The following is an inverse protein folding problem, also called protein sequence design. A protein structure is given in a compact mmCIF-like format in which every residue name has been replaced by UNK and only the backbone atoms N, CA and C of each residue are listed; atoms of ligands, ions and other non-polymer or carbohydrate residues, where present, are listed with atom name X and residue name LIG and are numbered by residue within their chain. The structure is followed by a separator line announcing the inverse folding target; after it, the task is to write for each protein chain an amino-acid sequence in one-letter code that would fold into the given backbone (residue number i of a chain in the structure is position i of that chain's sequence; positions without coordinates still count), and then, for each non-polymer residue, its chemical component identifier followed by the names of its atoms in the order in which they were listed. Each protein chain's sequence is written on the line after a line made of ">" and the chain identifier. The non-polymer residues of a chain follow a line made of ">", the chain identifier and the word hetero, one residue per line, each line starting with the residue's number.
data_IF_317091512899
#
_entry.id   IF_317091512899
#
_cell.length_a   1.000
_cell.length_b   1.000
_cell.length_c   1.000
_cell.angle_alpha   90.00
_cell.angle_beta   90.00
_cell.angle_gamma   90.00
#
_symmetry.space_group_name_H-M   'P 1'
#
loop_
_entity.id
_entity.type
_entity.pdbx_description
1 polymer ?
#
# COMPACT_ATOMS: atom_id res chain seq x y z
N UNK A 1 -8.39 -32.46 3.56
CA UNK A 1 -9.10 -31.35 4.10
C UNK A 1 -8.54 -30.30 4.46
N UNK A 2 -8.92 -29.01 4.44
CA UNK A 2 -8.16 -27.71 4.45
C UNK A 2 -9.43 -27.01 4.98
N UNK A 3 -8.95 -26.14 5.85
CA UNK A 3 -9.98 -24.54 6.62
C UNK A 3 -9.69 -23.72 4.95
N UNK A 4 -10.86 -23.75 4.23
CA UNK A 4 -10.77 -22.70 3.22
C UNK A 4 -10.78 -21.00 3.78
N UNK A 5 -11.23 -20.63 4.26
CA UNK A 5 -11.10 -19.24 5.26
C UNK A 5 -9.56 -19.01 5.78
N UNK A 6 -9.29 -19.93 6.84
CA UNK A 6 -7.60 -19.74 6.56
C UNK A 6 -6.71 -19.82 5.19
N UNK A 7 -7.04 -20.32 4.30
CA UNK A 7 -6.55 -20.61 3.18
C UNK A 7 -6.71 -19.11 2.55
N UNK A 8 -7.35 -18.39 2.45
CA UNK A 8 -8.21 -16.80 1.86
C UNK A 8 -7.25 -15.86 2.24
N UNK A 9 -6.95 -16.12 3.94
CA UNK A 9 -6.15 -14.84 4.36
C UNK A 9 -4.86 -15.81 5.21
N UNK A 10 -4.13 -15.61 4.06
CA UNK A 10 -2.64 -16.73 4.87
C UNK A 10 -1.65 -15.83 5.37
N UNK A 11 -1.91 -13.83 5.67
CA UNK A 11 -1.31 -13.36 6.16
C UNK A 11 -1.63 -13.68 7.82
N UNK A 12 -2.64 -13.97 7.79
CA UNK A 12 -3.20 -13.77 9.58
C UNK A 12 -3.35 -15.62 9.92
N UNK A 13 -3.34 -16.48 9.06
CA UNK A 13 -3.88 -17.87 9.36
C UNK A 13 -2.52 -18.34 9.96
N UNK A 14 -2.67 -19.68 10.79
CA UNK A 14 -1.65 -20.16 11.29
C UNK A 14 -1.23 -21.21 10.59
N UNK A 15 0.06 -20.75 9.69
CA UNK A 15 0.88 -22.19 8.44
C UNK A 15 1.07 -23.38 9.25
N UNK A 16 1.25 -23.21 10.49
CA UNK A 16 1.35 -24.52 11.22
C UNK A 16 0.79 -25.52 11.29
N UNK A 17 -1.14 -25.07 11.69
CA UNK A 17 -1.72 -26.13 11.41
C UNK A 17 -1.86 -26.97 10.44
N UNK A 18 -2.25 -28.16 10.78
CA UNK A 18 -3.12 -29.17 10.13
C UNK A 18 -3.54 -28.86 9.12
N UNK A 19 -5.14 -27.82 9.40
CA UNK A 19 -5.82 -27.84 8.76
C UNK A 19 -5.69 -26.58 7.48
N UNK A 20 -4.31 -26.03 7.96
CA UNK A 20 -4.31 -24.69 7.04
C UNK A 20 -3.35 -25.62 5.81
N UNK A 21 -1.90 -26.65 6.07
CA UNK A 21 -1.24 -27.38 5.41
C UNK A 21 -2.06 -28.43 4.19
N UNK A 22 -3.33 -29.24 4.80
CA UNK A 22 -4.30 -29.80 4.78
C UNK A 22 -3.92 -31.24 5.06
N UNK A 23 -4.92 -32.10 5.97
CA UNK A 23 -4.81 -33.33 6.31
C UNK A 23 -5.26 -34.40 5.22
N UNK A 24 -4.44 -35.12 5.16
CA UNK A 24 -4.66 -36.76 4.29
C UNK A 24 -4.46 -37.73 5.00
N UNK A 25 -6.34 -37.91 5.70
CA UNK A 25 -6.32 -38.97 6.33
C UNK A 25 -7.79 -38.70 7.66
N UNK A 26 -7.98 -39.73 8.08
CA UNK A 26 -9.70 -39.36 9.41
C UNK A 26 -9.21 -38.32 10.00
N UNK A 27 -9.79 -37.80 10.60
CA UNK A 27 -10.18 -36.61 11.77
C UNK A 27 -10.29 -36.77 12.56
N UNK A 28 -9.70 -36.36 13.68
CA UNK A 28 -10.31 -36.26 15.14
C UNK A 28 -11.20 -35.43 15.35
N UNK A 29 -12.34 -35.08 15.55
CA UNK A 29 -13.46 -34.04 15.80
C UNK A 29 -12.90 -33.11 16.81
N UNK A 30 -12.21 -33.36 17.59
CA UNK A 30 -11.44 -32.68 18.48
C UNK A 30 -10.65 -31.81 17.81
N UNK A 31 -10.03 -32.32 16.58
CA UNK A 31 -8.96 -31.27 16.06
C UNK A 31 -9.71 -30.39 15.27
N UNK A 32 -10.63 -30.38 14.86
CA UNK A 32 -11.56 -29.52 13.71
C UNK A 32 -12.24 -28.23 15.02
N UNK A 33 -12.88 -29.05 16.60
CA UNK A 33 -13.45 -27.88 16.96
C UNK A 33 -12.17 -27.46 17.47
N UNK A 34 -11.25 -27.88 18.11
CA UNK A 34 -10.25 -26.73 18.53
C UNK A 34 -9.53 -26.04 17.56
N UNK A 35 -9.68 -26.03 16.22
CA UNK A 35 -9.42 -24.85 15.48
C UNK A 35 -10.49 -24.10 15.23
N UNK A 36 -11.65 -24.38 14.81
CA UNK A 36 -12.66 -23.63 15.38
C UNK A 36 -12.80 -22.45 16.31
N UNK A 37 -12.36 -22.79 17.38
CA UNK A 37 -12.02 -21.95 18.58
C UNK A 37 -10.62 -21.07 18.87
N UNK A 38 -9.62 -21.95 17.48
CA UNK A 38 -8.27 -21.06 17.49
C UNK A 38 -8.71 -19.34 17.11
N UNK A 39 -7.99 -18.67 18.12
CA UNK A 39 -7.37 -17.24 17.91
C UNK A 39 -7.17 -17.05 15.96
N UNK A 40 -6.52 -17.69 15.30
CA UNK A 40 -6.02 -17.26 14.25
C UNK A 40 -7.16 -17.99 13.29
N UNK A 41 -7.86 -18.13 13.43
CA UNK A 41 -9.14 -18.50 12.93
C UNK A 41 -9.62 -17.94 12.73
N UNK A 42 -10.32 -17.26 13.89
CA UNK A 42 -11.42 -16.45 14.35
C UNK A 42 -10.60 -14.91 13.84
N UNK A 43 -9.92 -15.01 13.88
CA UNK A 43 -9.35 -13.42 13.32
C UNK A 43 -9.02 -13.38 11.43
N UNK A 44 -9.54 -14.63 11.14
CA UNK A 44 -9.51 -15.12 9.26
C UNK A 44 -11.12 -14.92 9.18
N UNK A 45 -11.92 -15.42 9.92
CA UNK A 45 -13.43 -15.27 10.37
C UNK A 45 -13.73 -13.64 10.33
N UNK A 46 -12.95 -13.13 11.18
CA UNK A 46 -13.44 -11.27 11.62
C UNK A 46 -12.87 -10.58 10.19
N UNK A 47 -11.64 -11.05 9.54
CA UNK A 47 -11.19 -10.46 8.25
C UNK A 47 -12.13 -11.00 7.38
N UNK A 48 -12.71 -12.05 7.04
CA UNK A 48 -13.99 -12.16 5.98
C UNK A 48 -15.15 -11.65 6.14
N UNK A 49 -15.55 -11.82 7.70
CA UNK A 49 -16.71 -10.48 7.70
C UNK A 49 -16.60 -9.26 7.55
N UNK A 50 -15.53 -8.29 7.70
CA UNK A 50 -15.32 -7.22 7.09
C UNK A 50 -14.85 -7.19 5.84
N UNK A 51 -14.43 -8.25 5.02
CA UNK A 51 -14.30 -8.22 3.76
C UNK A 51 -15.84 -7.89 2.86
N UNK A 52 -16.80 -8.93 3.71
CA UNK A 52 -18.14 -9.38 3.14
C UNK A 52 -18.99 -8.49 3.81
N UNK A 53 -19.14 -7.92 4.96
CA UNK A 53 -19.86 -7.03 5.56
C UNK A 53 -19.28 -5.68 5.59
N UNK A 54 -18.35 -5.15 5.00
CA UNK A 54 -17.51 -3.91 5.19
C UNK A 54 -18.59 -3.48 4.47
N UNK A 55 -19.72 -2.86 5.12
CA UNK A 55 -20.85 -2.37 4.34
C UNK A 55 -21.52 -1.69 5.62
N UNK A 56 -20.92 -1.58 6.52
CA UNK A 56 -21.13 -0.78 7.60
C UNK A 56 -21.30 0.41 7.90
N UNK A 57 -21.68 1.40 8.19
CA UNK A 57 -21.77 3.21 8.13
C UNK A 57 -20.49 3.83 8.45
N UNK A 58 -19.55 2.76 9.07
CA UNK A 58 -18.39 3.29 9.71
C UNK A 58 -17.42 3.37 8.56
N UNK A 59 -17.28 1.80 8.22
CA UNK A 59 -16.39 1.53 6.79
C UNK A 59 -16.47 2.07 6.16
N UNK A 60 -17.65 2.23 5.26
CA UNK A 60 -18.16 2.91 4.26
C UNK A 60 -17.44 4.31 4.45
N UNK A 61 -17.79 4.86 5.65
CA UNK A 61 -17.13 6.51 6.34
C UNK A 61 -15.96 6.66 5.93
N UNK A 62 -15.43 5.82 6.15
CA UNK A 62 -13.68 5.17 6.10
C UNK A 62 -13.21 5.33 4.93
N UNK A 63 -13.71 4.69 4.30
CA UNK A 63 -13.53 4.42 2.53
C UNK A 63 -13.85 5.61 2.28
N UNK A 64 -14.74 6.26 1.92
CA UNK A 64 -14.83 7.25 1.31
C UNK A 64 -14.03 8.41 1.73
N UNK A 65 -13.51 8.62 3.46
CA UNK A 65 -12.63 9.25 3.76
C UNK A 65 -11.57 9.33 2.81
N UNK A 66 -10.67 7.76 2.68
CA UNK A 66 -9.55 7.90 2.46
C UNK A 66 -9.56 7.88 0.60
N UNK A 67 -10.87 7.93 0.06
CA UNK A 67 -11.45 8.28 -1.65
C UNK A 67 -11.37 9.63 -1.46
N UNK A 68 -11.88 10.51 -0.90
CA UNK A 68 -11.67 11.67 -0.74
C UNK A 68 -10.43 12.35 -0.94
N UNK A 69 -9.69 11.80 0.31
CA UNK A 69 -7.96 12.08 0.24
C UNK A 69 -7.43 12.12 -0.97
N UNK A 70 -7.93 10.83 -1.85
CA UNK A 70 -6.75 10.31 -2.77
C UNK A 70 -6.96 11.05 -3.68
N UNK A 71 -8.70 11.81 -3.64
CA UNK A 71 -9.51 12.64 -4.93
C UNK A 71 -8.62 14.41 -5.05
N UNK A 72 -8.12 14.34 -3.61
CA UNK A 72 -7.14 15.44 -3.48
C UNK A 72 -6.09 16.02 -3.45
N UNK A 73 -5.43 14.84 -3.20
CA UNK A 73 -3.97 14.81 -3.45
C UNK A 73 -3.54 14.20 -4.95
N UNK A 74 -4.14 13.85 -5.49
CA UNK A 74 -3.73 13.22 -6.96
C UNK A 74 -3.66 14.26 -8.03
N UNK A 75 -4.41 15.61 -7.73
CA UNK A 75 -4.22 16.75 -8.75
C UNK A 75 -3.11 17.20 -7.98
N UNK A 76 -2.83 17.76 -6.52
CA UNK A 76 -1.38 18.16 -6.36
C UNK A 76 -0.41 17.88 -6.73
N UNK A 77 0.18 16.20 -6.34
CA UNK A 77 0.85 15.83 -7.38
C UNK A 77 1.00 15.75 -8.82
N UNK A 78 0.32 15.47 -9.86
CA UNK A 78 0.43 15.85 -11.19
C UNK A 78 0.78 17.35 -10.87
N UNK A 79 -0.13 17.77 -10.84
CA UNK A 79 0.55 19.65 -10.57
C UNK A 79 2.33 19.90 -10.46
N UNK A 80 2.22 19.35 -9.09
CA UNK A 80 3.90 19.17 -8.76
C UNK A 80 4.89 18.64 -9.40
N UNK A 81 4.68 17.28 -10.10
CA UNK A 81 5.05 16.60 -11.08
C UNK A 81 5.55 17.92 -12.75
N UNK A 82 4.28 18.48 -12.60
CA UNK A 82 4.33 19.23 -14.08
C UNK A 82 5.39 20.56 -13.94
N UNK A 83 4.99 21.32 -12.48
CA UNK A 83 6.67 21.61 -12.50
C UNK A 83 7.92 21.17 -11.97
N UNK A 84 8.04 20.36 -11.53
CA UNK A 84 9.25 19.49 -11.43
C UNK A 84 9.38 19.09 -13.51
N UNK A 85 8.81 18.55 -14.21
CA UNK A 85 9.02 17.60 -15.20
C UNK A 85 9.14 19.66 -16.30
N UNK A 86 8.87 20.11 -15.75
CA UNK A 86 8.97 21.60 -17.12
C UNK A 86 10.04 22.21 -16.17
N UNK A 87 10.73 21.77 -15.08
CA UNK A 87 11.74 22.53 -14.05
C UNK A 87 11.65 23.99 -13.98
N UNK A 88 10.05 24.26 -13.59
CA UNK A 88 9.75 25.34 -13.30
C UNK A 88 10.59 25.57 -11.31
N UNK A 89 10.60 26.91 -10.96
CA UNK A 89 10.65 26.87 -9.59
C UNK A 89 9.36 26.99 -8.75
N UNK A 90 9.91 25.96 -7.45
CA UNK A 90 8.57 25.90 -6.38
C UNK A 90 7.70 27.02 -6.44
N UNK A 91 7.88 28.21 -6.72
CA UNK A 91 7.30 29.68 -6.60
C UNK A 91 6.27 29.79 -7.21
N UNK A 92 6.45 28.83 -8.74
CA UNK A 92 4.99 28.94 -9.53
C UNK A 92 4.00 27.70 -9.41
N UNK A 93 4.30 27.41 -8.17
CA UNK A 93 3.52 26.33 -7.87
C UNK A 93 2.27 26.84 -7.25
N UNK A 94 2.21 27.94 -6.50
CA UNK A 94 1.49 28.49 -5.54
C UNK A 94 0.41 29.14 -6.75
N UNK A 95 0.73 29.64 -7.70
CA UNK A 95 0.04 30.27 -8.63
C UNK A 95 -0.97 29.07 -9.34
N UNK A 96 -0.13 28.05 -9.86
CA UNK A 96 -1.21 26.86 -10.08
C UNK A 96 -2.25 26.62 -9.36
N UNK A 97 -1.66 25.85 -7.91
CA UNK A 97 -2.99 25.23 -7.45
C UNK A 97 -4.13 26.36 -7.04
N UNK A 98 -3.14 28.11 -7.11
CA UNK A 98 -4.53 29.10 -7.01
C UNK A 98 -5.66 28.86 -8.45
N UNK A 99 -4.81 28.92 -9.67
CA UNK A 99 -6.13 28.42 -10.96
C UNK A 99 -6.50 26.85 -11.05
N UNK A 100 -6.00 26.25 -10.64
CA UNK A 100 -6.76 24.64 -10.37
C UNK A 100 -7.90 24.75 -9.34
N UNK A 101 -7.73 25.70 -8.31
CA UNK A 101 -8.89 25.62 -7.20
C UNK A 101 -10.12 26.84 -8.13
N UNK A 102 -9.72 27.67 -8.88
CA UNK A 102 -10.61 28.52 -9.78
C UNK A 102 -11.32 27.39 -11.06
N UNK A 103 -10.91 26.62 -11.14
CA UNK A 103 -11.23 25.47 -12.05
C UNK A 103 -12.49 24.20 -11.29
N UNK A 104 -12.47 24.97 -9.60
CA UNK A 104 -13.03 23.51 -9.39
C UNK A 104 -12.61 22.33 -8.57
N UNK A 105 -11.57 22.21 -9.36
CA UNK A 105 -10.46 21.31 -8.54
C UNK A 105 -10.09 21.63 -6.94
N UNK A 106 -10.85 20.54 -6.13
CA UNK A 106 -10.38 20.64 -4.68
C UNK A 106 -9.39 20.01 -3.79
N UNK A 107 -8.46 21.14 -3.83
CA UNK A 107 -7.26 20.59 -3.34
C UNK A 107 -6.89 20.31 -1.69
N UNK A 108 -6.33 19.86 -1.62
CA UNK A 108 -6.06 19.66 0.24
C UNK A 108 -5.06 21.33 1.01
N UNK A 109 -5.74 21.99 1.48
CA UNK A 109 -4.89 22.99 2.03
C UNK A 109 -3.94 22.79 3.03
N UNK A 110 -3.61 22.29 3.60
CA UNK A 110 -2.41 21.69 4.67
C UNK A 110 -1.14 21.65 4.21
N UNK A 111 -1.04 21.66 2.32
CA UNK A 111 0.02 21.77 1.77
C UNK A 111 0.36 23.05 0.81
N UNK A 112 -0.73 23.88 1.06
CA UNK A 112 -0.66 25.58 0.17
C UNK A 112 0.52 26.07 0.52
N UNK A 113 0.61 25.78 1.53
CA UNK A 113 2.31 27.05 1.82
C UNK A 113 3.55 26.09 1.32
N UNK A 114 4.91 26.98 0.84
CA UNK A 114 5.95 26.87 0.45
C UNK A 114 6.62 25.58 1.33
N UNK A 115 6.44 25.73 2.97
CA UNK A 115 6.73 24.25 3.93
C UNK A 115 6.05 23.34 3.59
N UNK A 116 5.03 22.94 3.24
CA UNK A 116 3.68 22.00 3.18
C UNK A 116 3.90 21.30 2.14
N UNK A 117 4.02 22.58 1.18
CA UNK A 117 4.54 21.61 0.11
C UNK A 117 5.89 20.55 -0.41
N UNK A 118 7.06 21.85 0.09
CA UNK A 118 8.56 20.88 -0.06
C UNK A 118 8.23 19.71 1.11
N UNK A 119 7.60 19.64 2.01
CA UNK A 119 7.27 18.39 3.15
C UNK A 119 6.58 17.24 1.87
N UNK A 120 5.68 17.57 1.18
CA UNK A 120 4.70 16.86 0.38
C UNK A 120 5.49 15.74 -0.55
N UNK A 121 6.39 17.33 -1.49
CA UNK A 121 7.15 16.42 -2.44
C UNK A 121 8.43 15.43 -1.61
N UNK A 122 9.06 15.88 -0.58
CA UNK A 122 9.95 15.20 -0.01
C UNK A 122 9.73 14.07 0.48
N UNK A 123 8.09 13.43 1.28
CA UNK A 123 7.53 12.53 1.15
C UNK A 123 7.57 11.34 0.25
N UNK A 124 7.00 12.27 -0.94
CA UNK A 124 6.99 11.61 -2.32
C UNK A 124 8.45 10.74 -2.28
N UNK A 125 9.39 11.65 -2.20
CA UNK A 125 10.85 11.12 -2.74
C UNK A 125 11.31 9.85 -1.73
N UNK A 126 10.93 10.03 -0.46
CA UNK A 126 11.55 9.12 0.35
C UNK A 126 10.32 7.93 0.28
N UNK A 127 9.24 7.61 0.31
CA UNK A 127 8.35 6.76 -0.81
C UNK A 127 9.31 5.89 -1.83
N UNK A 128 9.46 6.90 -2.80
CA UNK A 128 10.02 6.64 -4.18
C UNK A 128 11.57 5.56 -3.48
N UNK A 129 12.34 6.32 -3.15
CA UNK A 129 13.68 6.06 -2.50
C UNK A 129 13.61 4.78 -2.23
N UNK A 130 12.66 4.34 -1.55
CA UNK A 130 12.65 3.26 -0.34
C UNK A 130 12.11 1.98 -1.33
N UNK A 131 11.09 2.05 -2.43
CA UNK A 131 10.94 1.26 -3.59
C UNK A 131 12.09 1.46 -4.17
N UNK A 132 12.83 2.03 -4.47
CA UNK A 132 13.69 1.28 -5.29
C UNK A 132 15.24 0.91 -4.18
N UNK A 133 15.06 1.24 -3.15
CA UNK A 133 15.92 0.39 -2.17
C UNK A 133 16.18 -0.87 -1.93
N UNK A 134 14.44 -1.41 -2.15
CA UNK A 134 13.97 -3.16 -2.03
C UNK A 134 14.06 -3.43 -2.85
N UNK A 135 13.75 -2.59 -4.40
CA UNK A 135 14.19 -3.08 -5.19
C UNK A 135 15.68 -3.50 -5.73
N UNK A 136 16.76 -2.72 -5.33
CA UNK A 136 17.67 -2.90 -5.52
C UNK A 136 18.57 -3.94 -4.75
N UNK A 137 17.97 -4.24 -3.40
CA UNK A 137 17.93 -5.34 -2.67
C UNK A 137 17.86 -6.72 -2.74
N UNK A 138 16.60 -6.62 -3.24
CA UNK A 138 15.78 -7.85 -4.12
C UNK A 138 16.89 -8.48 -5.24
N UNK A 139 17.53 -7.59 -6.10
CA UNK A 139 17.90 -7.75 -7.39
C UNK A 139 19.66 -8.56 -7.22
N UNK A 140 19.39 -8.99 -8.34
CA UNK A 140 20.59 -10.11 -8.33
C UNK A 140 21.99 -9.51 -8.30
N UNK A 141 22.39 -8.21 -8.75
CA UNK A 141 23.38 -7.46 -8.49
C UNK A 141 24.02 -6.74 -7.46
N UNK A 142 22.84 -6.84 -6.38
CA UNK A 142 23.33 -6.11 -5.19
C UNK A 142 23.53 -7.32 -3.72
N UNK A 143 23.22 -8.53 -4.54
CA UNK A 143 23.22 -9.59 -3.61
C UNK A 143 24.57 -10.60 -3.50
N UNK A 144 24.88 -10.58 -4.84
CA UNK A 144 26.26 -11.33 -5.36
C UNK A 144 27.54 -10.36 -5.09
N UNK A 145 28.23 -10.03 -4.03
CA UNK A 145 28.96 -9.35 -4.07
C UNK A 145 30.36 -9.12 -4.73
N UNK A 146 29.86 -8.94 -6.12
CA UNK A 146 31.07 -9.13 -7.14
C UNK A 146 31.13 -7.44 -7.85
N UNK A 147 31.08 -6.50 -6.95
CA UNK A 147 31.49 -5.06 -7.35
C UNK A 147 32.69 -4.62 -7.86
N UNK A 148 32.97 -5.31 -9.23
CA UNK A 148 33.45 -4.84 -10.65
C UNK A 148 33.65 -5.71 -11.54
N UNK A 149 33.30 -4.63 -12.60
CA UNK A 149 33.05 -5.17 -13.98
C UNK A 149 31.43 -5.11 -14.54
N UNK A 150 30.62 -4.78 -14.07
CA UNK A 150 29.36 -4.40 -15.05
C UNK A 150 28.81 -3.19 -15.47
N UNK A 151 29.34 -2.07 -15.59
CA UNK A 151 29.67 -0.87 -15.84
C UNK A 151 28.64 -0.71 -17.51
N UNK A 152 28.90 -2.37 -18.47
CA UNK A 152 28.41 -2.27 -19.40
C UNK A 152 27.08 -2.98 -20.13
N UNK A 153 26.25 -3.29 -18.94
CA UNK A 153 25.13 -4.53 -19.54
C UNK A 153 24.06 -3.67 -19.95
N UNK A 154 23.94 -2.66 -19.90
CA UNK A 154 22.50 -2.01 -20.06
C UNK A 154 22.32 -0.70 -20.80
N UNK A 155 23.18 -0.69 -22.02
CA UNK A 155 22.67 0.20 -23.01
C UNK A 155 22.72 -0.21 -24.57
N UNK A 156 22.78 -1.60 -25.07
CA UNK A 156 22.49 -1.57 -26.22
C UNK A 156 21.56 -2.79 -26.49
#
# INVERSE_FOLDING_TARGET
>A
MFCEVCREYPSIADHNSKLYEGVTGSKRIESVQSHESSKYHLLCIQRKEVTEKGTGPMFVALKKQAENMDDQLKPMFNTAFYVAKQKLPFRSLEGLIEHQEKNGIKMQTQYRNDKGYKAFVQAIAEVEKDRVYEDLKTSRCFTDGRWIHRYICDRT
#
